data_IF_293839278510
#
_entry.id   IF_293839278510
#
_cell.length_a   1.000
_cell.length_b   1.000
_cell.length_c   1.000
_cell.angle_alpha   90.00
_cell.angle_beta   90.00
_cell.angle_gamma   90.00
#
_symmetry.space_group_name_H-M   'P 1'
#
loop_
_entity.id
_entity.type
_entity.pdbx_description
1 polymer ?
#
# COMPACT_ATOMS: atom_id res chain seq x y z
N UNK A 1 23.04 -9.52 8.50
CA UNK A 1 22.91 -8.05 8.60
C UNK A 1 22.75 -7.64 7.06
N UNK A 2 21.99 -8.03 5.84
CA UNK A 2 21.93 -7.83 4.94
C UNK A 2 22.07 -6.41 4.65
N UNK A 3 23.26 -5.68 4.39
CA UNK A 3 22.80 -4.21 3.81
C UNK A 3 21.84 -3.93 2.40
N UNK A 4 20.25 -3.76 2.56
CA UNK A 4 19.76 -3.32 1.89
C UNK A 4 20.81 -2.33 0.80
N UNK A 5 21.63 -2.56 0.28
CA UNK A 5 22.03 -1.89 -0.97
C UNK A 5 20.71 -1.51 -1.88
N UNK A 6 20.99 -0.04 -1.84
CA UNK A 6 20.28 0.44 -2.50
C UNK A 6 19.79 -0.21 -4.33
N UNK A 7 18.96 -0.96 -4.27
CA UNK A 7 18.60 -1.54 -6.08
C UNK A 7 17.65 -0.62 -6.24
N UNK A 8 17.87 0.23 -6.80
CA UNK A 8 16.78 1.16 -8.09
C UNK A 8 15.76 0.44 -8.30
N UNK A 9 14.47 0.65 -7.08
CA UNK A 9 13.41 0.29 -8.19
C UNK A 9 13.06 0.17 -9.12
N UNK A 10 12.54 -0.93 -9.89
CA UNK A 10 12.78 -0.80 -11.29
C UNK A 10 11.05 0.05 -11.50
N UNK A 11 10.89 1.66 -11.92
CA UNK A 11 10.08 1.96 -11.44
C UNK A 11 9.52 1.83 -12.91
N UNK A 12 8.14 0.96 -13.08
CA UNK A 12 7.79 0.79 -14.24
C UNK A 12 6.58 2.67 -14.74
N UNK A 13 6.91 3.15 -15.62
CA UNK A 13 5.85 4.13 -15.61
C UNK A 13 4.78 4.11 -17.22
N UNK A 14 3.37 3.31 -16.80
CA UNK A 14 2.29 3.01 -17.54
C UNK A 14 1.12 3.96 -17.79
N UNK A 15 0.51 3.93 -18.20
CA UNK A 15 -0.75 4.49 -18.53
C UNK A 15 -1.64 3.82 -17.75
N UNK A 16 -2.58 4.20 -16.74
CA UNK A 16 -3.31 3.39 -15.57
C UNK A 16 -4.58 4.53 -14.99
N UNK A 17 -5.94 3.70 -14.87
CA UNK A 17 -7.47 4.44 -14.69
C UNK A 17 -6.85 4.81 -13.08
N UNK A 18 -7.11 5.82 -12.85
CA UNK A 18 -7.11 5.92 -11.38
C UNK A 18 -8.56 6.12 -10.65
N UNK A 19 -9.41 5.64 -11.44
CA UNK A 19 -10.83 5.04 -10.60
C UNK A 19 -10.46 3.82 -10.35
N UNK A 20 -10.02 2.82 -11.17
CA UNK A 20 -10.01 1.52 -10.87
C UNK A 20 -8.99 1.37 -9.75
N UNK A 21 -7.65 1.77 -9.76
CA UNK A 21 -6.63 2.21 -8.13
C UNK A 21 -7.40 2.62 -6.99
N UNK A 22 -8.15 3.36 -7.06
CA UNK A 22 -8.65 3.92 -6.09
C UNK A 22 -9.56 3.02 -5.13
N UNK A 23 -10.58 2.45 -6.53
CA UNK A 23 -11.70 1.42 -6.03
C UNK A 23 -10.36 -0.01 -5.55
N UNK A 24 -9.63 0.19 -6.13
CA UNK A 24 -8.80 -1.40 -5.66
C UNK A 24 -8.37 -1.11 -4.12
N UNK A 25 -7.51 -0.12 -3.84
CA UNK A 25 -7.28 0.31 -2.36
C UNK A 25 -8.19 0.36 -1.41
N UNK A 26 -9.75 1.22 -1.65
CA UNK A 26 -11.08 1.07 -1.24
C UNK A 26 -11.61 -0.38 -0.93
N UNK A 27 -11.36 -0.79 -1.25
CA UNK A 27 -11.58 -2.50 -1.51
C UNK A 27 -11.14 -3.31 -0.17
N UNK A 28 -9.99 -2.96 -0.30
CA UNK A 28 -8.80 -3.67 1.12
C UNK A 28 -8.99 -2.62 2.13
N UNK A 29 -8.75 -1.32 1.78
CA UNK A 29 -8.87 -0.62 3.15
C UNK A 29 -10.48 -0.08 4.00
N UNK A 30 -11.33 -0.60 3.16
CA UNK A 30 -12.89 -1.31 3.57
C UNK A 30 -12.67 -2.27 4.39
N UNK A 31 -12.06 -3.61 3.85
CA UNK A 31 -12.93 -4.43 4.27
C UNK A 31 -11.81 -4.77 5.75
N UNK A 32 -10.37 -4.28 5.77
CA UNK A 32 -9.53 -3.99 7.07
C UNK A 32 -10.07 -3.13 8.57
N UNK A 33 -10.77 -2.35 7.97
CA UNK A 33 -11.77 -1.56 8.68
C UNK A 33 -12.70 -2.11 9.35
N UNK A 34 -13.52 -3.10 8.57
CA UNK A 34 -14.27 -3.79 8.97
C UNK A 34 -13.84 -4.43 9.81
N UNK A 35 -13.28 -5.13 9.90
CA UNK A 35 -12.47 -6.48 10.88
C UNK A 35 -12.37 -5.72 12.10
N UNK A 36 -12.11 -4.29 12.39
CA UNK A 36 -11.85 -3.43 13.08
C UNK A 36 -13.20 -2.94 13.84
N UNK A 37 -14.19 -2.95 13.30
CA UNK A 37 -15.35 -2.24 13.43
C UNK A 37 -15.15 -0.36 13.53
N UNK A 38 -14.17 -0.41 12.40
CA UNK A 38 -13.97 1.18 12.00
C UNK A 38 -14.50 1.81 10.60
N UNK A 39 -14.87 2.97 10.65
CA UNK A 39 -15.46 3.43 9.78
C UNK A 39 -14.64 3.85 8.74
N UNK A 40 -14.93 3.55 7.15
CA UNK A 40 -13.65 3.90 5.86
C UNK A 40 -14.87 4.79 5.65
N UNK A 41 -14.43 5.98 4.92
CA UNK A 41 -15.01 6.92 4.46
C UNK A 41 -13.77 7.49 2.90
N UNK A 42 -14.28 7.50 2.05
CA UNK A 42 -13.66 8.04 0.94
C UNK A 42 -14.30 9.10 0.36
N UNK A 43 -13.11 10.22 0.04
CA UNK A 43 -13.79 11.18 -1.04
C UNK A 43 -12.84 11.70 -1.84
N UNK A 44 -13.09 11.63 -3.19
CA UNK A 44 -12.15 11.47 -4.67
C UNK A 44 -12.85 12.46 -5.38
N UNK A 45 -11.76 13.42 -5.34
CA UNK A 45 -12.45 14.55 -6.63
C UNK A 45 -12.61 14.71 -7.47
N UNK A 46 -14.37 15.22 -7.75
CA UNK A 46 -14.40 14.77 -9.47
C UNK A 46 -13.83 15.25 -10.73
N UNK A 47 -13.15 16.20 -10.20
CA UNK A 47 -12.17 17.06 -11.34
C UNK A 47 -11.02 16.39 -11.72
N UNK A 48 -10.64 15.13 -11.19
CA UNK A 48 -9.52 14.66 -11.12
C UNK A 48 -9.54 13.61 -12.49
N UNK A 49 -8.38 13.76 -13.33
CA UNK A 49 -7.97 12.94 -14.50
C UNK A 49 -8.67 11.29 -14.26
N UNK A 50 -8.94 10.93 -15.26
CA UNK A 50 -9.51 9.50 -15.47
C UNK A 50 -8.59 8.61 -15.31
N UNK A 51 -7.55 8.99 -16.71
CA UNK A 51 -6.09 8.20 -16.64
C UNK A 51 -4.60 9.17 -16.19
N UNK A 52 -4.14 8.49 -15.49
CA UNK A 52 -2.83 9.21 -15.25
C UNK A 52 -1.72 8.05 -16.11
N UNK A 53 -0.41 8.62 -16.10
CA UNK A 53 0.94 7.84 -16.16
C UNK A 53 1.89 7.84 -14.80
N UNK A 54 2.39 7.14 -14.58
CA UNK A 54 3.23 6.56 -13.78
C UNK A 54 2.83 4.94 -13.17
N UNK A 55 3.83 4.30 -12.07
CA UNK A 55 3.76 3.51 -11.43
C UNK A 55 2.50 3.14 -10.28
N UNK A 56 1.56 2.25 -10.78
CA UNK A 56 -0.09 2.35 -10.28
C UNK A 56 0.36 1.32 -9.11
N UNK A 57 0.92 0.07 -9.52
CA UNK A 57 1.06 -0.89 -8.16
C UNK A 57 1.64 -0.18 -7.31
N UNK A 58 3.41 0.43 -7.69
CA UNK A 58 4.17 1.38 -6.02
C UNK A 58 2.87 2.71 -5.79
N UNK A 59 2.63 3.21 -6.47
CA UNK A 59 1.74 4.52 -5.61
C UNK A 59 0.27 3.33 -5.11
N UNK A 60 0.02 2.31 -5.52
CA UNK A 60 -1.27 1.43 -4.49
C UNK A 60 -0.04 1.12 -3.35
N UNK A 61 0.43 0.87 -3.06
CA UNK A 61 1.65 -0.09 -1.89
C UNK A 61 1.67 1.21 -0.98
N UNK A 62 1.74 2.41 -1.48
CA UNK A 62 2.29 3.26 -0.79
C UNK A 62 0.55 3.53 -0.17
N UNK A 63 0.00 3.85 -0.79
CA UNK A 63 -1.23 4.30 -0.21
C UNK A 63 -1.85 3.61 0.65
N UNK A 64 -1.52 1.75 0.65
CA UNK A 64 -2.13 0.71 1.13
C UNK A 64 -0.91 0.94 3.00
N UNK A 65 -0.47 1.14 2.71
CA UNK A 65 0.84 1.19 3.66
C UNK A 65 0.33 2.10 4.81
N UNK A 66 -0.13 3.47 4.51
CA UNK A 66 -1.00 4.64 5.36
C UNK A 66 -1.77 4.43 5.63
N UNK A 67 -2.46 3.15 4.89
CA UNK A 67 -4.39 2.88 5.05
C UNK A 67 -3.94 1.65 6.38
N UNK A 68 -3.05 1.14 6.27
CA UNK A 68 -2.97 -0.23 7.27
C UNK A 68 -2.08 0.48 8.53
N UNK A 69 -1.78 1.71 8.24
CA UNK A 69 -0.94 2.44 9.54
C UNK A 69 -2.24 3.08 10.12
N UNK A 70 -3.28 3.40 9.58
CA UNK A 70 -4.20 3.89 10.00
C UNK A 70 -5.18 3.64 10.88
N UNK A 71 -5.38 2.20 9.98
CA UNK A 71 -6.45 1.32 11.07
C UNK A 71 -5.73 0.23 11.96
N UNK A 72 -4.79 0.32 11.97
CA UNK A 72 -3.70 -0.50 13.25
C UNK A 72 -3.64 0.27 14.40
N UNK A 73 -3.53 1.81 14.36
CA UNK A 73 -3.19 2.54 15.53
C UNK A 73 -4.57 3.36 16.19
N UNK A 74 -5.85 3.18 14.83
CA UNK A 74 -7.02 3.15 15.56
C UNK A 74 -7.39 2.51 16.19
N UNK A 75 -8.23 2.41 17.50
CA UNK A 75 -8.69 1.43 18.41
C UNK A 75 -10.10 1.53 17.78
N UNK A 76 -11.09 2.81 17.83
CA UNK A 76 -12.43 3.12 17.84
C UNK A 76 -12.63 4.12 16.95
N UNK A 77 -13.55 4.80 15.82
CA UNK A 77 -14.08 5.62 14.67
C UNK A 77 -13.64 5.64 13.64
N UNK A 78 -12.71 6.34 12.63
CA UNK A 78 -13.20 6.48 11.37
C UNK A 78 -11.37 6.54 10.66
N UNK A 79 -11.80 6.20 9.62
CA UNK A 79 -10.37 6.14 8.82
C UNK A 79 -11.14 7.09 7.41
N UNK A 80 -9.97 8.19 7.13
CA UNK A 80 -10.45 8.70 5.84
C UNK A 80 -9.52 8.20 5.13
N UNK A 81 -9.96 8.40 3.92
CA UNK A 81 -9.13 8.15 2.59
C UNK A 81 -9.19 9.80 1.60
N UNK A 82 -8.80 10.64 1.13
CA UNK A 82 -9.20 11.69 0.44
C UNK A 82 -8.17 11.79 -0.93
N UNK A 83 -8.44 12.06 -1.94
CA UNK A 83 -8.26 12.10 -3.05
C UNK A 83 -8.27 13.18 -3.89
N UNK A 84 -7.28 14.13 -4.01
CA UNK A 84 -7.64 15.77 -4.74
C UNK A 84 -6.27 15.86 -5.87
N UNK A 85 -6.75 17.23 -6.62
CA UNK A 85 -5.78 17.38 -7.12
C UNK A 85 -5.20 19.06 -6.52
N UNK A 86 -4.01 19.13 -6.09
CA UNK A 86 -3.11 20.31 -5.62
C UNK A 86 -2.26 20.69 -6.93
N UNK A 87 -2.53 21.85 -7.51
CA UNK A 87 -1.29 22.36 -8.53
C UNK A 87 -1.32 21.63 -9.51
N UNK A 88 -0.42 20.66 -9.55
CA UNK A 88 0.41 19.76 -10.21
C UNK A 88 0.77 18.63 -10.07
N UNK A 89 0.28 18.23 -8.83
CA UNK A 89 0.11 17.00 -7.78
C UNK A 89 -0.95 16.29 -7.72
N UNK A 90 -0.69 15.25 -7.61
CA UNK A 90 -2.38 14.63 -7.17
C UNK A 90 -1.85 14.07 -5.68
N UNK A 91 -2.54 13.84 -4.62
CA UNK A 91 -2.58 13.95 -3.15
C UNK A 91 -3.72 12.77 -2.94
N UNK A 92 -3.33 12.00 -2.32
CA UNK A 92 -3.74 10.64 -1.30
C UNK A 92 -3.40 10.94 0.02
N UNK A 93 -4.95 11.78 0.97
CA UNK A 93 -4.75 11.88 2.13
C UNK A 93 -4.91 10.78 3.32
N UNK A 94 -4.56 10.05 3.58
CA UNK A 94 -5.12 8.77 4.64
C UNK A 94 -5.12 9.50 6.18
N UNK A 95 -6.05 10.13 6.81
CA UNK A 95 -6.52 10.58 7.90
C UNK A 95 -7.46 9.01 9.09
N UNK A 96 -6.53 9.57 10.30
CA UNK A 96 -7.34 8.57 11.14
C UNK A 96 -8.17 9.24 12.84
N UNK A 97 -8.89 9.13 13.40
CA UNK A 97 -9.03 9.16 14.59
C UNK A 97 -8.73 8.34 15.77
N UNK A 98 -7.19 7.84 15.53
CA UNK A 98 -6.27 7.08 16.30
C UNK A 98 -5.51 7.90 17.69
N UNK A 99 -5.02 7.03 17.76
CA UNK A 99 -3.86 7.63 19.17
C UNK A 99 -2.89 8.83 18.59
N UNK A 100 -2.77 9.36 17.60
CA UNK A 100 -1.94 10.42 17.34
C UNK A 100 -0.32 9.79 17.31
N UNK A 101 0.01 11.02 17.27
CA UNK A 101 1.86 11.10 17.29
C UNK A 101 2.43 12.12 17.96
N UNK A 102 3.47 12.08 19.39
CA UNK A 102 3.68 12.71 19.84
C UNK A 102 4.85 13.65 18.66
N UNK A 103 4.98 15.09 19.25
CA UNK A 103 5.56 15.22 18.96
C UNK A 103 7.09 15.44 18.70
N UNK A 104 7.81 14.92 19.84
CA UNK A 104 8.85 14.59 19.67
C UNK A 104 9.01 12.92 19.00
N UNK A 105 8.30 12.23 18.73
CA UNK A 105 8.46 11.16 17.72
C UNK A 105 8.06 11.39 16.30
N UNK A 106 7.42 12.61 15.68
CA UNK A 106 7.33 13.27 15.10
C UNK A 106 9.03 13.37 13.29
N UNK A 107 9.70 14.10 14.03
CA UNK A 107 10.68 13.87 13.64
C UNK A 107 11.40 12.59 13.03
N UNK A 108 11.57 11.40 13.95
CA UNK A 108 12.26 10.34 13.66
C UNK A 108 10.66 9.62 12.47
N UNK A 109 9.91 10.13 12.46
CA UNK A 109 8.83 8.85 11.60
C UNK A 109 8.72 7.87 10.80
N UNK A 110 10.08 8.80 10.03
CA UNK A 110 10.33 7.89 8.57
C UNK A 110 11.52 7.02 8.48
N UNK A 111 11.89 7.09 9.78
CA UNK A 111 13.49 6.23 10.25
C UNK A 111 13.28 5.23 10.24
N UNK A 112 14.15 4.36 9.76
CA UNK A 112 14.57 2.88 9.39
C UNK A 112 13.87 1.88 10.92
N UNK A 113 13.14 1.48 11.02
CA UNK A 113 12.81 0.36 12.86
C UNK A 113 12.56 1.38 13.61
N UNK A 114 12.01 2.97 13.33
CA UNK A 114 11.71 3.44 14.42
C UNK A 114 10.31 2.96 14.76
N UNK A 115 9.94 3.30 15.66
CA UNK A 115 8.19 2.93 16.65
C UNK A 115 8.24 4.23 17.24
N UNK A 116 7.13 4.66 17.15
CA UNK A 116 6.43 5.66 18.27
C UNK A 116 6.32 5.03 19.81
N UNK A 117 6.81 4.84 20.28
CA UNK A 117 6.39 4.55 22.04
C UNK A 117 6.55 2.86 21.81
N UNK A 118 7.89 1.84 21.52
CA UNK A 118 7.53 0.77 21.61
C UNK A 118 8.07 0.13 23.51
N UNK A 119 7.15 0.96 24.16
CA UNK A 119 7.51 0.87 25.79
C UNK A 119 6.15 0.65 26.03
N UNK A 120 5.31 1.46 25.63
CA UNK A 120 3.79 1.60 25.99
C UNK A 120 2.83 0.38 24.94
N UNK A 121 3.32 0.24 23.88
CA UNK A 121 2.09 -0.11 22.91
C UNK A 121 3.02 -1.89 22.74
N UNK A 122 3.42 -2.73 23.55
CA UNK A 122 3.99 -4.02 23.25
C UNK A 122 2.95 -4.97 22.20
N UNK A 123 1.52 -4.52 21.94
CA UNK A 123 0.69 -5.70 21.66
C UNK A 123 0.52 -5.01 20.22
N UNK A 124 1.14 -4.32 19.36
CA UNK A 124 1.02 -3.51 18.23
C UNK A 124 2.17 -3.88 17.40
N UNK A 125 1.73 -5.24 16.48
CA UNK A 125 2.28 -5.91 15.94
C UNK A 125 3.19 -4.90 14.78
N UNK A 126 3.94 -5.15 14.18
CA UNK A 126 5.13 -4.66 12.76
C UNK A 126 6.33 -4.51 13.12
N UNK A 127 6.92 -4.46 11.56
CA UNK A 127 8.26 -4.17 11.30
C UNK A 127 8.79 -2.42 11.48
N UNK A 128 8.13 -1.63 11.58
CA UNK A 128 8.38 -0.50 11.68
C UNK A 128 9.46 0.34 10.05
N UNK A 129 9.23 -0.72 8.88
CA UNK A 129 9.35 -0.79 7.91
C UNK A 129 8.32 0.18 6.96
N UNK A 130 6.97 -0.03 7.32
CA UNK A 130 5.78 0.43 6.60
C UNK A 130 5.76 2.17 5.86
N UNK A 131 6.51 3.09 6.54
CA UNK A 131 6.51 4.25 6.34
C UNK A 131 7.47 4.92 5.94
N UNK A 132 8.89 3.98 6.12
CA UNK A 132 10.17 4.22 5.60
C UNK A 132 10.02 3.49 3.91
N UNK A 133 9.07 2.30 3.91
CA UNK A 133 9.36 1.97 2.53
C UNK A 133 8.24 2.62 1.43
N UNK A 134 6.96 3.51 2.10
CA UNK A 134 6.03 4.31 1.34
C UNK A 134 6.84 5.24 1.31
N UNK A 135 7.63 6.42 1.82
CA UNK A 135 8.77 7.65 1.94
C UNK A 135 9.77 6.97 0.66
N UNK A 136 10.49 6.25 0.56
CA UNK A 136 10.97 5.68 -0.35
C UNK A 136 10.68 5.74 -1.63
N UNK A 137 9.83 4.86 -2.11
CA UNK A 137 8.52 4.46 -2.96
C UNK A 137 8.12 5.75 -3.45
N UNK A 138 7.71 6.87 -3.17
CA UNK A 138 7.32 7.99 -2.99
C UNK A 138 8.26 9.27 -3.44
N UNK A 139 9.36 9.08 -2.94
CA UNK A 139 10.40 9.77 -3.36
C UNK A 139 11.17 9.04 -4.82
N UNK A 140 11.36 8.31 -5.38
CA UNK A 140 11.73 7.29 -6.43
C UNK A 140 10.47 7.56 -7.14
N UNK A 141 9.62 7.91 -7.13
CA UNK A 141 8.21 8.27 -8.29
C UNK A 141 8.38 10.05 -8.25
N UNK A 142 9.55 10.23 -7.62
CA UNK A 142 9.17 11.94 -7.96
C UNK A 142 8.21 12.59 -7.01
N UNK A 143 7.87 12.28 -6.01
CA UNK A 143 6.91 12.14 -5.05
C UNK A 143 7.38 12.61 -3.52
N UNK A 144 6.45 13.38 -2.69
CA UNK A 144 6.86 13.45 -1.45
C UNK A 144 5.59 13.12 -0.54
N UNK A 145 6.35 12.59 0.91
CA UNK A 145 5.24 12.36 1.98
C UNK A 145 5.35 13.41 2.99
N UNK A 146 3.81 14.06 3.44
CA UNK A 146 3.73 14.83 4.74
C UNK A 146 2.61 14.08 6.13
N UNK A 147 3.04 14.15 6.52
CA UNK A 147 2.80 13.63 8.10
C UNK A 147 2.10 14.80 9.14
N UNK A 148 0.98 15.01 9.62
CA UNK A 148 0.62 16.18 10.55
C UNK A 148 -0.13 15.09 11.58
N UNK A 149 -0.02 15.03 13.05
CA UNK A 149 -0.74 14.56 14.10
C UNK A 149 -0.85 15.19 15.08
N UNK A 150 -1.86 15.01 16.17
CA UNK A 150 -2.27 16.01 17.25
C UNK A 150 -2.21 14.10 18.25
N UNK A 151 -1.19 14.32 19.57
CA UNK A 151 -1.54 12.84 20.16
C UNK A 151 -2.86 13.13 21.15
N UNK A 152 -3.53 11.69 20.77
CA UNK A 152 -4.65 11.79 21.39
C UNK A 152 -5.86 12.14 20.46
N UNK A 153 -5.49 12.60 19.07
CA UNK A 153 -6.83 13.10 18.49
C UNK A 153 -6.75 12.36 17.02
N UNK A 154 -5.53 12.45 16.37
CA UNK A 154 -5.00 10.95 15.70
C UNK A 154 -3.92 11.72 14.27
N UNK A 155 -3.93 11.11 13.13
CA UNK A 155 -3.16 11.39 12.29
C UNK A 155 -3.31 11.94 10.90
N UNK A 156 -2.68 12.49 10.03
CA UNK A 156 -3.15 12.67 8.82
C UNK A 156 -1.59 12.81 7.58
N UNK A 157 -1.65 11.28 6.84
CA UNK A 157 -0.50 11.02 6.53
C UNK A 157 -1.11 11.26 4.88
N UNK A 158 -0.26 12.46 4.13
CA UNK A 158 -0.75 12.97 2.56
C UNK A 158 0.43 12.58 1.89
N UNK A 159 0.22 11.63 0.77
CA UNK A 159 1.38 11.30 -0.49
C UNK A 159 1.11 11.99 -1.16
N UNK A 160 2.18 12.69 -2.21
CA UNK A 160 1.91 13.77 -3.26
C UNK A 160 2.98 12.70 -4.67
N UNK A 161 1.93 13.31 -5.53
CA UNK A 161 3.12 12.46 -6.84
C UNK A 161 3.05 13.35 -7.48
N UNK A 162 3.78 13.93 -8.88
CA UNK A 162 3.35 14.16 -10.02
C UNK A 162 2.28 13.63 -10.51
N UNK A 163 1.79 14.72 -11.01
CA UNK A 163 0.10 14.93 -11.87
C UNK A 163 1.05 14.80 -13.45
N UNK A 164 0.99 13.48 -13.52
CA UNK A 164 1.11 12.76 -15.09
C UNK A 164 -0.16 12.83 -16.04
N UNK A 165 -1.06 13.72 -16.77
CA UNK A 165 -2.07 13.75 -17.46
C UNK A 165 -2.22 12.86 -18.56
N UNK A 166 -2.61 12.13 -18.36
CA UNK A 166 -2.51 10.79 -19.71
C UNK A 166 -4.01 11.04 -20.42
N UNK A 167 -4.76 12.28 -20.48
CA UNK A 167 -6.07 11.83 -21.12
C UNK A 167 -6.55 13.26 -20.56
N UNK A 168 -7.74 13.60 -21.73
CA UNK A 168 -8.52 14.40 -21.24
C UNK A 168 -10.40 14.25 -20.70
N UNK A 169 -10.48 13.34 -19.84
CA UNK A 169 -11.31 12.62 -19.55
C UNK A 169 -11.11 12.79 -18.18
N UNK A 170 -12.54 13.34 -17.12
CA UNK A 170 -12.61 13.29 -15.72
C UNK A 170 -13.02 12.03 -15.31
N UNK A 171 -12.50 11.79 -14.29
CA UNK A 171 -13.28 10.85 -13.40
C UNK A 171 -14.68 10.55 -12.65
N UNK A 172 -14.91 12.07 -13.01
CA UNK A 172 -16.82 12.15 -12.81
C UNK A 172 -17.11 11.77 -11.09
N UNK A 173 -18.65 11.48 -10.93
CA UNK A 173 -18.88 11.21 -9.41
C UNK A 173 -18.63 9.97 -9.00
N UNK A 174 -17.35 10.43 -7.68
CA UNK A 174 -17.19 8.97 -7.11
C UNK A 174 -18.05 8.18 -6.28
N UNK A 175 -18.63 7.19 -6.70
CA UNK A 175 -19.41 6.26 -5.91
C UNK A 175 -18.83 4.84 -5.79
N UNK A 176 -18.47 4.65 -4.46
CA UNK A 176 -18.38 3.01 -4.15
C UNK A 176 -19.32 2.26 -4.25
N UNK A 177 -18.51 1.34 -5.84
CA UNK A 177 -19.81 0.53 -6.39
C UNK A 177 -19.35 -0.92 -5.63
N UNK A 178 -20.65 -1.04 -4.71
CA UNK A 178 -20.61 -2.71 -3.76
C UNK A 178 -20.88 -3.36 -5.09
N UNK A 179 -19.95 -4.44 -4.82
CA UNK A 179 -20.28 -5.50 -6.00
C UNK A 179 -19.87 -5.49 -7.90
N UNK A 180 -18.92 -4.70 -7.96
CA UNK A 180 -18.59 -4.99 -9.30
C UNK A 180 -17.00 -5.74 -8.83
N UNK A 181 -16.99 -6.82 -9.76
CA UNK A 181 -15.91 -7.76 -9.13
C UNK A 181 -14.65 -6.56 -10.31
N UNK A 182 -14.12 -6.32 -9.85
CA UNK A 182 -12.73 -5.68 -10.36
C UNK A 182 -12.02 -6.70 -11.25
N UNK A 183 -12.33 -6.74 -12.99
CA UNK A 183 -11.94 -7.37 -14.00
C UNK A 183 -10.43 -6.94 -13.80
N UNK A 184 -9.52 -7.64 -12.98
CA UNK A 184 -8.24 -7.49 -13.23
C UNK A 184 -8.47 -8.96 -14.35
N UNK A 185 -7.91 -8.18 -15.01
CA UNK A 185 -7.34 -9.21 -16.05
C UNK A 185 -5.79 -9.32 -15.99
N UNK A 186 -5.88 -10.38 -14.88
CA UNK A 186 -4.91 -11.16 -14.18
C UNK A 186 -4.41 -11.34 -15.61
N UNK A 187 -2.91 -10.82 -16.17
CA UNK A 187 -2.37 -11.41 -17.38
C UNK A 187 -1.97 -12.55 -16.57
N UNK A 188 -2.68 -13.76 -17.01
CA UNK A 188 -2.49 -15.02 -16.78
C UNK A 188 -0.47 -15.57 -17.10
N UNK A 189 -0.05 -15.20 -15.65
CA UNK A 189 1.63 -15.36 -15.92
C UNK A 189 1.80 -16.86 -16.54
N UNK A 190 1.63 -17.42 -17.44
CA UNK A 190 2.16 -19.06 -17.49
C UNK A 190 3.89 -18.97 -18.33
N UNK A 191 4.25 -20.15 -17.57
CA UNK A 191 5.88 -19.94 -17.91
C UNK A 191 6.10 -21.16 -17.32
N UNK A 192 5.97 -22.16 -18.13
CA UNK A 192 6.35 -23.53 -18.25
C UNK A 192 7.28 -24.14 -18.59
N UNK A 193 8.48 -23.02 -19.18
CA UNK A 193 9.65 -23.37 -18.92
C UNK A 193 10.26 -23.12 -17.62
N UNK A 194 9.92 -22.29 -17.20
CA UNK A 194 10.15 -22.05 -15.72
C UNK A 194 11.08 -23.14 -14.79
N UNK A 195 11.94 -22.86 -13.92
CA UNK A 195 12.49 -24.25 -12.77
C UNK A 195 12.39 -23.15 -11.47
N UNK A 196 11.62 -23.54 -10.62
CA UNK A 196 11.54 -22.64 -9.17
C UNK A 196 11.88 -23.94 -8.28
N UNK A 197 13.35 -23.75 -7.65
CA UNK A 197 13.51 -24.97 -6.23
C UNK A 197 13.02 -23.70 -4.59
N UNK A 198 12.02 -24.37 -4.27
CA UNK A 198 10.93 -23.30 -3.28
C UNK A 198 11.99 -24.40 -1.91
N UNK A 199 12.34 -23.47 -1.21
CA UNK A 199 13.40 -24.01 -0.26
C UNK A 199 12.28 -23.65 1.49
N UNK A 200 11.92 -24.42 2.24
CA UNK A 200 11.36 -23.85 3.53
C UNK A 200 10.95 -25.22 4.18
N UNK A 201 11.20 -24.86 5.94
CA UNK A 201 11.45 -25.82 6.86
C UNK A 201 9.40 -26.20 7.50
N UNK A 202 8.96 -25.18 6.78
CA UNK A 202 7.62 -25.44 7.20
C UNK A 202 6.99 -26.39 5.90
N UNK A 203 6.13 -27.30 5.89
CA UNK A 203 5.01 -27.94 5.19
C UNK A 203 3.91 -27.33 4.56
N UNK A 204 3.16 -26.36 5.31
CA UNK A 204 2.41 -25.51 5.57
C UNK A 204 2.73 -24.28 4.24
N UNK A 205 4.32 -23.63 4.88
CA UNK A 205 4.36 -22.55 3.19
C UNK A 205 4.48 -23.53 1.85
N UNK A 206 5.17 -24.92 1.91
CA UNK A 206 5.05 -25.50 0.50
C UNK A 206 4.03 -25.19 -0.16
N UNK A 207 3.45 -26.09 0.60
CA UNK A 207 1.68 -26.35 0.43
C UNK A 207 0.94 -25.16 -0.14
N UNK A 208 1.13 -24.40 0.82
CA UNK A 208 0.70 -22.69 -0.01
C UNK A 208 1.25 -22.04 -0.91
N UNK A 209 2.22 -21.88 -0.89
CA UNK A 209 3.50 -21.40 -2.65
C UNK A 209 3.15 -22.56 -3.74
N UNK A 210 3.05 -23.99 -3.77
CA UNK A 210 2.80 -24.59 -4.62
C UNK A 210 1.64 -24.93 -5.23
N UNK A 211 0.57 -24.30 -4.06
CA UNK A 211 -1.01 -24.12 -4.30
C UNK A 211 -1.23 -22.51 -5.64
N UNK A 212 -0.56 -21.40 -5.37
CA UNK A 212 -0.05 -20.31 -5.61
C UNK A 212 0.15 -20.54 -6.91
N UNK A 213 1.28 -21.49 -7.08
CA UNK A 213 2.40 -21.49 -8.40
C UNK A 213 1.26 -22.53 -9.35
N UNK A 214 0.74 -23.58 -8.84
CA UNK A 214 -0.08 -24.61 -9.69
C UNK A 214 -0.48 -23.63 -11.03
N UNK A 215 -1.29 -23.29 -10.99
CA UNK A 215 -2.00 -22.14 -12.57
C UNK A 215 -0.95 -21.40 -13.58
N UNK A 216 0.35 -21.41 -13.15
CA UNK A 216 1.25 -20.72 -13.79
C UNK A 216 2.37 -21.81 -14.28
N UNK A 217 2.19 -22.95 -14.77
CA UNK A 217 2.59 -24.16 -15.60
C UNK A 217 4.27 -24.19 -15.09
N UNK A 218 4.99 -23.41 -14.11
CA UNK A 218 6.31 -23.20 -13.90
C UNK A 218 6.38 -24.76 -12.59
N UNK A 219 7.94 -25.34 -13.62
CA UNK A 219 8.49 -26.87 -12.72
C UNK A 219 8.58 -26.49 -11.43
N UNK A 220 8.48 -26.89 -10.47
CA UNK A 220 8.76 -26.61 -8.74
C UNK A 220 9.20 -27.64 -8.31
N UNK A 221 10.31 -27.81 -7.76
CA UNK A 221 10.95 -28.81 -7.46
C UNK A 221 10.90 -28.26 -5.48
N UNK A 222 10.93 -29.17 -4.73
CA UNK A 222 10.73 -28.59 -3.26
C UNK A 222 11.87 -28.73 -2.40
N UNK A 223 12.36 -28.29 -1.16
CA UNK A 223 13.48 -29.02 -0.55
C UNK A 223 12.83 -28.54 1.33
N UNK A 224 13.32 -29.90 2.19
CA UNK A 224 12.73 -28.98 3.80
C UNK A 224 14.01 -27.91 3.68
N UNK A 225 15.01 -28.34 3.40
CA UNK A 225 16.41 -27.56 4.10
C UNK A 225 16.95 -27.29 3.37
N UNK A 226 18.38 -26.31 3.41
CA UNK A 226 19.32 -25.61 2.29
C UNK A 226 20.10 -27.26 2.05
N UNK A 227 20.27 -28.17 2.58
CA UNK A 227 21.03 -29.80 2.85
C UNK A 227 20.45 -30.45 1.70
N UNK A 228 19.16 -29.96 0.85
CA UNK A 228 18.12 -31.26 0.61
C UNK A 228 18.64 -30.64 -1.04
N UNK A 229 18.97 -29.55 -1.29
CA UNK A 229 19.07 -28.44 -2.48
C UNK A 229 20.45 -28.98 -3.17
#
# INVERSE_FOLDING_TARGET
ITRIESKKLDIIEEKFSLRQLVQEVCLIGAKQAEAKNLEFVVDVEETLPKYLEGDALHIKQVILNLINNAVKYTKKGKVFLEVCQEEKQISFSVKDTGIGIKKEDMEALFDMFMRADIKRHRNIEGSGLGLTIAKELCEQMGGHIQAESIYGKGSNFTVYFPLKDAGTEKIGQWKVVEGEPVQEKRKKFFASEAQILLVDDSEQNIQVITSLLRRTGVQLDTAASGFEC
#
